data_IF_602674970063
#
_entry.id   IF_602674970063
#
_cell.length_a   1.000
_cell.length_b   1.000
_cell.length_c   1.000
_cell.angle_alpha   90.00
_cell.angle_beta   90.00
_cell.angle_gamma   90.00
#
_symmetry.space_group_name_H-M   'P 1'
#
loop_
_entity.id
_entity.type
_entity.pdbx_description
1 polymer ?
#
# COMPACT_ATOMS: atom_id res chain seq x y z
N UNK A 1 2.79 -9.28 14.08
CA UNK A 1 2.93 -9.57 13.03
C UNK A 1 3.27 -10.88 12.26
N UNK A 2 3.60 -11.62 12.98
CA UNK A 2 4.11 -13.13 12.71
C UNK A 2 2.83 -14.00 12.42
N UNK A 3 1.60 -14.28 11.90
CA UNK A 3 0.86 -14.88 11.48
C UNK A 3 0.39 -14.22 9.85
N UNK A 4 0.52 -12.57 9.44
CA UNK A 4 0.74 -12.51 8.61
C UNK A 4 2.18 -12.68 7.67
N UNK A 5 3.19 -12.95 8.56
CA UNK A 5 4.25 -14.17 8.04
C UNK A 5 4.08 -15.29 7.57
N UNK A 6 3.50 -15.88 8.45
CA UNK A 6 3.06 -17.01 7.96
C UNK A 6 1.76 -17.44 6.93
N UNK A 7 1.20 -16.64 7.35
CA UNK A 7 -0.09 -16.74 6.09
C UNK A 7 0.33 -16.65 4.81
N UNK A 8 1.72 -15.83 4.57
CA UNK A 8 2.46 -15.37 3.46
C UNK A 8 3.29 -16.33 2.58
N UNK A 9 3.82 -16.95 3.86
CA UNK A 9 4.63 -18.27 3.17
C UNK A 9 3.74 -20.06 2.60
N UNK A 10 2.17 -19.20 3.50
CA UNK A 10 0.92 -20.24 2.93
C UNK A 10 0.78 -20.06 1.43
N UNK A 11 0.07 -19.04 1.49
CA UNK A 11 0.27 -18.42 0.22
C UNK A 11 0.64 -18.25 -1.54
N UNK A 12 2.11 -18.58 -0.38
CA UNK A 12 3.29 -18.67 -1.84
C UNK A 12 3.18 -20.07 -2.21
N UNK A 13 3.07 -20.88 -1.37
CA UNK A 13 3.03 -22.51 -1.91
C UNK A 13 1.60 -22.55 -2.58
N UNK A 14 0.60 -22.48 -1.85
CA UNK A 14 -0.35 -22.03 -3.00
C UNK A 14 -0.61 -21.55 -4.43
N UNK A 15 0.25 -20.46 -4.65
CA UNK A 15 0.57 -20.07 -6.02
C UNK A 15 1.20 -20.31 -6.62
N UNK A 16 2.44 -21.16 -6.35
CA UNK A 16 3.33 -22.59 -6.76
C UNK A 16 1.96 -23.47 -7.15
N UNK A 17 1.09 -24.00 -6.77
CA UNK A 17 0.58 -25.13 -6.96
C UNK A 17 -0.75 -24.34 -7.73
N UNK A 18 -0.93 -22.89 -8.11
CA UNK A 18 -1.99 -22.22 -8.86
C UNK A 18 -3.82 -22.57 -8.49
N UNK A 19 -3.54 -22.89 -7.33
CA UNK A 19 -4.84 -22.41 -6.10
C UNK A 19 -5.14 -21.38 -5.98
N UNK A 20 -4.61 -20.18 -5.82
CA UNK A 20 -4.21 -18.61 -5.54
C UNK A 20 -4.12 -18.29 -6.96
N UNK A 21 -4.79 -17.13 -7.61
CA UNK A 21 -4.21 -16.65 -8.85
C UNK A 21 -4.21 -15.09 -8.73
N UNK A 22 -5.01 -14.73 -7.79
CA UNK A 22 -5.34 -13.35 -7.11
C UNK A 22 -4.98 -12.54 -5.85
N UNK A 23 -4.52 -11.67 -6.22
CA UNK A 23 -4.04 -10.81 -4.57
C UNK A 23 -5.22 -9.73 -4.07
N UNK A 24 -6.25 -9.91 -4.14
CA UNK A 24 -7.23 -9.44 -3.03
C UNK A 24 -6.88 -9.41 -2.22
N UNK A 25 -6.41 -10.45 -0.94
CA UNK A 25 -6.32 -10.56 0.46
C UNK A 25 -5.11 -9.61 0.87
N UNK A 26 -4.30 -9.22 -0.13
CA UNK A 26 -3.17 -7.91 0.18
C UNK A 26 -4.03 -6.40 0.05
N UNK A 27 -5.46 -6.44 -0.45
CA UNK A 27 -6.27 -5.27 -0.07
C UNK A 27 -6.13 -5.19 1.78
N UNK A 28 -6.35 -6.38 2.32
CA UNK A 28 -6.91 -6.78 3.82
C UNK A 28 -6.42 -6.09 4.49
N UNK A 29 -4.65 -7.19 4.41
CA UNK A 29 -3.34 -6.77 4.84
C UNK A 29 -2.62 -5.25 4.81
N UNK A 30 -3.55 -4.99 4.02
CA UNK A 30 -2.39 -3.47 3.62
C UNK A 30 -3.15 -2.09 4.77
N UNK A 31 -4.74 -2.00 4.31
CA UNK A 31 -5.50 -2.13 5.39
C UNK A 31 -5.64 -2.14 7.18
N UNK A 32 -5.35 -3.49 7.51
CA UNK A 32 -4.80 -3.92 8.82
C UNK A 32 -3.30 -2.97 8.91
N UNK A 33 -2.53 -3.20 8.52
CA UNK A 33 -1.13 -2.56 8.69
C UNK A 33 -1.49 -1.12 8.49
N UNK A 34 -2.33 -0.20 7.77
CA UNK A 34 -2.32 0.86 8.08
C UNK A 34 -3.09 1.48 9.48
N UNK A 35 -4.02 0.74 9.67
CA UNK A 35 -5.11 0.83 11.00
C UNK A 35 -3.73 0.49 12.11
N UNK A 36 -3.28 -0.48 12.19
CA UNK A 36 -2.24 -0.51 13.58
C UNK A 36 -1.19 0.20 13.38
N UNK A 37 -0.56 0.62 12.28
CA UNK A 37 0.10 1.15 12.53
C UNK A 37 0.73 2.87 12.25
N UNK A 38 -0.87 3.09 11.76
CA UNK A 38 -1.08 4.59 11.44
C UNK A 38 -2.47 5.21 12.19
N UNK A 39 -2.64 4.57 12.98
CA UNK A 39 -3.81 4.55 13.75
C UNK A 39 -4.97 4.60 12.12
N UNK A 40 -4.89 4.56 11.37
CA UNK A 40 -6.34 4.66 10.69
C UNK A 40 -7.44 3.94 10.97
N UNK A 41 -8.98 4.92 10.86
CA UNK A 41 -9.93 4.43 10.99
C UNK A 41 -10.15 3.94 9.45
N UNK A 42 -11.18 2.39 9.74
CA UNK A 42 -11.09 2.36 8.27
C UNK A 42 -12.84 2.75 8.36
N UNK A 43 -13.01 2.98 6.94
CA UNK A 43 -14.26 3.37 6.31
C UNK A 43 -15.72 2.40 7.07
N UNK A 44 -16.66 2.70 7.60
CA UNK A 44 -17.40 1.96 8.40
C UNK A 44 -18.43 1.30 7.05
N UNK A 45 -18.58 1.42 6.06
CA UNK A 45 -18.71 0.54 5.01
C UNK A 45 -17.45 -0.02 3.71
N UNK A 46 -16.85 -1.25 3.96
CA UNK A 46 -15.78 -1.34 3.51
C UNK A 46 -16.19 -0.95 1.58
N UNK A 47 -17.47 -0.06 1.37
CA UNK A 47 -17.67 0.63 0.22
C UNK A 47 -17.84 1.94 -0.10
N UNK A 48 -17.88 2.85 0.52
CA UNK A 48 -17.58 4.00 0.89
C UNK A 48 -16.66 4.58 -0.25
N UNK A 49 -17.31 5.19 -1.41
CA UNK A 49 -16.51 5.43 -2.96
C UNK A 49 -15.30 6.60 -2.40
N UNK A 50 -14.22 5.64 -2.98
CA UNK A 50 -13.37 6.92 -3.49
C UNK A 50 -12.06 6.53 -2.16
N UNK A 51 -11.84 6.12 -1.08
CA UNK A 51 -11.40 5.94 0.16
C UNK A 51 -11.47 4.82 1.08
N UNK A 52 -10.33 4.06 1.59
CA UNK A 52 -10.09 2.76 2.48
C UNK A 52 -10.30 3.35 3.90
N UNK A 53 -9.87 4.50 3.99
CA UNK A 53 -9.95 4.92 5.72
C UNK A 53 -9.92 6.56 5.98
N UNK A 54 -9.27 7.20 7.13
CA UNK A 54 -8.97 7.85 7.45
C UNK A 54 -8.00 7.79 8.63
N UNK A 55 -6.93 9.16 8.54
CA UNK A 55 -6.22 9.43 9.65
C UNK A 55 -5.96 10.84 9.63
N UNK A 56 -6.28 11.19 10.82
CA UNK A 56 -6.15 12.60 11.35
C UNK A 56 -7.30 13.40 10.77
N UNK A 57 -8.75 12.69 10.50
CA UNK A 57 -9.33 13.34 9.36
C UNK A 57 -9.39 13.55 7.78
N UNK A 58 -8.37 13.42 7.73
CA UNK A 58 -7.97 12.93 6.12
C UNK A 58 -8.28 11.40 5.58
N UNK A 59 -8.76 11.83 4.12
CA UNK A 59 -9.65 10.45 3.46
C UNK A 59 -8.29 10.29 3.30
N UNK A 60 -7.80 8.38 3.31
CA UNK A 60 -6.46 7.95 2.55
C UNK A 60 -7.34 6.19 1.76
N UNK A 61 -6.34 6.44 0.80
CA UNK A 61 -6.30 5.61 0.13
C UNK A 61 -5.17 4.56 0.32
N UNK A 62 -5.44 3.49 0.25
CA UNK A 62 -4.12 2.33 0.62
C UNK A 62 -3.75 1.43 -0.14
N UNK A 63 -2.22 1.51 -0.36
CA UNK A 63 -1.91 0.39 -1.67
C UNK A 63 -0.92 -0.61 -0.92
N UNK A 64 -0.72 -1.70 -1.42
CA UNK A 64 0.16 -2.58 -1.19
C UNK A 64 0.96 -2.84 -2.35
N UNK A 65 2.53 -3.13 -2.25
CA UNK A 65 2.90 -4.08 -2.91
C UNK A 65 4.17 -5.03 -2.49
N UNK A 66 3.83 -6.19 -2.27
CA UNK A 66 5.02 -6.99 -2.02
C UNK A 66 5.52 -8.05 -2.58
N UNK A 67 5.64 -8.05 -3.83
CA UNK A 67 6.32 -8.57 -5.18
C UNK A 67 7.29 -7.64 -5.97
N UNK A 68 6.84 -8.62 -7.31
CA UNK A 68 8.06 -8.21 -8.78
C UNK A 68 7.65 -6.97 -9.58
N UNK A 69 6.00 -6.41 -8.93
CA UNK A 69 5.94 -5.36 -9.62
C UNK A 69 6.63 -4.00 -9.40
N UNK A 70 7.00 -3.30 -10.49
CA UNK A 70 7.98 -2.09 -10.48
C UNK A 70 7.03 -0.84 -10.27
N UNK A 71 5.76 -0.82 -10.65
CA UNK A 71 4.79 0.28 -10.21
C UNK A 71 3.68 0.02 -9.30
N UNK A 72 2.63 0.83 -8.84
CA UNK A 72 1.71 1.16 -8.12
C UNK A 72 0.81 2.02 -8.47
N UNK A 73 -0.61 1.55 -8.52
CA UNK A 73 -1.36 2.42 -9.09
C UNK A 73 -2.09 3.08 -8.24
N UNK A 74 -2.02 4.42 -8.51
CA UNK A 74 -2.66 5.19 -7.30
C UNK A 74 -3.66 5.48 -7.29
N UNK A 75 -4.87 4.80 -7.83
CA UNK A 75 -5.99 5.16 -8.01
C UNK A 75 -6.33 6.96 -8.28
N UNK A 76 -7.37 7.17 -7.70
CA UNK A 76 -7.74 9.03 -8.30
C UNK A 76 -7.78 9.37 -7.15
N UNK A 77 -6.34 10.59 -7.22
CA UNK A 77 -6.06 11.51 -6.38
C UNK A 77 -7.15 12.28 -6.10
N UNK A 78 -8.35 12.61 -6.90
CA UNK A 78 -9.27 13.47 -6.86
C UNK A 78 -10.49 13.17 -5.47
N UNK A 79 -10.04 11.82 -4.79
CA UNK A 79 -10.96 10.84 -3.94
C UNK A 79 -10.58 10.87 -2.38
N UNK A 80 -9.10 11.44 -2.63
CA UNK A 80 -8.71 10.72 -1.04
C UNK A 80 -7.72 12.48 -1.15
N UNK A 81 -7.14 12.54 0.34
CA UNK A 81 -6.02 13.47 0.62
C UNK A 81 -4.78 13.05 0.60
N UNK A 82 -4.76 12.03 1.18
CA UNK A 82 -3.25 11.36 1.03
C UNK A 82 -3.14 9.67 0.74
N UNK A 83 -2.46 9.28 -0.23
CA UNK A 83 -2.08 8.15 -0.45
C UNK A 83 -1.39 7.45 0.29
N UNK A 84 -1.94 6.17 0.99
CA UNK A 84 -0.53 5.31 1.89
C UNK A 84 -0.02 4.99 1.23
N UNK A 85 1.23 3.93 0.62
CA UNK A 85 2.19 3.33 -0.10
C UNK A 85 2.88 1.97 1.20
N UNK A 86 2.73 0.76 1.28
CA UNK A 86 2.73 0.18 1.97
C UNK A 86 3.55 -1.11 1.29
N UNK A 87 4.98 -1.06 1.56
CA UNK A 87 5.98 -2.07 0.90
C UNK A 87 6.03 -3.10 2.16
N UNK A 88 6.05 -4.30 1.44
CA UNK A 88 6.18 -5.66 1.97
C UNK A 88 7.73 -6.21 1.65
N UNK A 89 7.94 -7.22 2.63
CA UNK A 89 9.50 -7.53 2.91
C UNK A 89 9.74 -8.10 1.26
N UNK A 90 9.22 -8.72 0.86
CA UNK A 90 9.44 -9.18 -0.58
C UNK A 90 9.38 -8.18 -1.97
N UNK A 91 9.11 -7.08 -1.84
CA UNK A 91 8.84 -5.96 -2.89
C UNK A 91 10.26 -6.07 -3.73
N UNK A 92 9.90 -5.55 -5.14
CA UNK A 92 11.14 -5.49 -5.37
C UNK A 92 11.62 -3.64 -5.64
N UNK A 93 10.62 -2.70 -4.81
CA UNK A 93 10.12 -1.63 -4.95
C UNK A 93 11.13 -0.89 -3.72
N UNK A 94 11.53 -1.53 -2.82
CA UNK A 94 12.20 -1.52 -1.80
C UNK A 94 13.54 -1.05 -2.09
N UNK A 95 14.05 0.22 -1.24
CA UNK A 95 15.53 0.95 -1.24
C UNK A 95 16.07 -0.74 -0.23
N UNK A 96 17.32 -1.20 -0.89
CA UNK A 96 18.53 -2.09 -0.57
C UNK A 96 19.34 -1.54 1.03
N UNK A 97 18.96 -1.18 1.31
CA UNK A 97 19.77 -0.43 2.30
C UNK A 97 19.02 -0.62 3.91
N UNK A 98 17.24 -1.23 3.98
CA UNK A 98 16.31 -0.83 4.88
C UNK A 98 15.71 -2.22 5.06
N UNK A 99 16.24 -2.61 6.78
CA UNK A 99 16.02 -4.11 7.27
C UNK A 99 14.20 -4.09 7.82
N UNK A 100 13.36 -2.78 7.98
CA UNK A 100 12.53 -3.28 8.23
C UNK A 100 12.19 -3.84 7.40
N UNK A 101 10.47 -5.06 8.42
CA UNK A 101 9.58 -5.82 7.29
C UNK A 101 8.62 -5.28 6.65
N UNK A 102 8.00 -3.39 6.97
CA UNK A 102 7.28 -3.59 6.00
C UNK A 102 7.85 -1.76 6.13
N UNK A 103 7.87 -1.20 4.69
CA UNK A 103 7.98 0.16 4.51
C UNK A 103 6.33 1.02 4.10
N UNK A 104 6.39 2.12 4.73
CA UNK A 104 5.27 3.11 5.34
C UNK A 104 5.59 4.15 4.62
N UNK A 105 5.02 4.75 3.19
CA UNK A 105 5.09 6.11 2.89
C UNK A 105 3.04 7.10 2.65
N UNK A 106 3.05 8.13 3.04
CA UNK A 106 2.44 9.17 3.48
C UNK A 106 2.32 9.93 2.00
N UNK A 107 1.78 10.25 1.17
CA UNK A 107 2.01 10.61 -0.13
C UNK A 107 0.83 12.10 -0.25
N UNK A 108 0.95 13.45 -0.30
CA UNK A 108 -0.36 14.15 -0.37
C UNK A 108 -1.09 13.75 -1.57
N UNK A 109 -2.34 13.54 -1.79
CA UNK A 109 -2.98 13.46 -2.98
C UNK A 109 -2.31 14.70 -4.36
N UNK A 110 -2.16 15.97 -4.19
CA UNK A 110 -1.66 16.87 -4.41
C UNK A 110 -0.54 16.75 -4.99
N UNK A 111 0.46 15.74 -4.84
CA UNK A 111 2.11 15.21 -5.00
C UNK A 111 1.32 13.80 -5.79
N UNK A 112 0.76 13.46 -5.83
CA UNK A 112 0.65 12.00 -6.76
C UNK A 112 -0.31 12.61 -8.03
N UNK A 113 -0.65 13.85 -7.99
CA UNK A 113 -1.79 14.62 -8.95
C UNK A 113 -1.12 15.35 -10.10
N UNK A 114 0.77 15.70 -9.74
CA UNK A 114 1.62 15.78 -10.46
C UNK A 114 1.89 15.49 -11.46
N UNK A 115 1.99 13.62 -11.52
CA UNK A 115 2.34 12.80 -12.17
C UNK A 115 1.24 12.94 -13.41
N UNK A 116 1.60 12.72 -15.02
CA UNK A 116 0.84 12.25 -15.50
C UNK A 116 0.52 10.98 -15.89
N UNK A 117 -0.75 10.28 -16.14
CA UNK A 117 -1.49 9.30 -15.94
C UNK A 117 -0.77 8.51 -17.36
N UNK A 118 -0.64 7.22 -17.02
CA UNK A 118 -0.44 6.44 -18.22
C UNK A 118 -1.44 6.35 -19.27
N UNK A 119 -1.01 5.92 -20.52
CA UNK A 119 -2.01 5.84 -22.06
C UNK A 119 -3.14 5.30 -21.08
N UNK A 120 -3.68 4.65 -20.27
CA UNK A 120 -4.90 3.81 -20.37
C UNK A 120 -5.70 4.95 -18.71
N UNK A 121 -4.98 6.28 -18.79
CA UNK A 121 -6.19 7.02 -18.15
C UNK A 121 -5.15 7.05 -16.47
N UNK A 122 -4.34 5.44 -16.07
CA UNK A 122 -4.40 5.37 -14.90
C UNK A 122 -3.00 6.13 -14.34
N UNK A 123 -3.30 7.15 -13.19
CA UNK A 123 -1.35 7.38 -12.39
C UNK A 123 -0.87 6.20 -11.78
N UNK A 124 0.50 6.03 -12.38
CA UNK A 124 1.51 4.80 -11.69
C UNK A 124 2.48 5.20 -11.04
N UNK A 125 2.51 4.90 -9.51
CA UNK A 125 4.03 5.51 -9.05
C UNK A 125 4.68 4.64 -9.37
N UNK A 126 6.22 4.92 -9.38
CA UNK A 126 7.55 4.12 -10.06
C UNK A 126 8.46 4.29 -8.42
N UNK A 127 9.21 3.30 -8.39
CA UNK A 127 10.47 3.49 -7.13
C UNK A 127 10.62 5.20 -6.91
N UNK A 128 11.22 5.63 -7.95
CA UNK A 128 11.96 7.29 -7.61
C UNK A 128 10.48 7.91 -7.36
N UNK A 129 9.08 7.40 -7.02
CA UNK A 129 8.38 8.61 -6.48
C UNK A 129 7.64 8.54 -5.27
N UNK A 130 8.63 7.27 -4.56
CA UNK A 130 8.42 6.97 -3.43
C UNK A 130 9.51 7.98 -2.63
N UNK A 131 9.69 9.17 -2.92
CA UNK A 131 10.62 9.99 -1.68
C UNK A 131 10.41 9.39 -0.63
N UNK A 132 12.05 9.57 -0.06
CA UNK A 132 12.42 9.36 1.51
C UNK A 132 11.32 10.16 2.04
N UNK A 133 11.34 11.58 1.65
CA UNK A 133 9.94 13.16 3.40
C UNK A 133 9.11 12.38 2.95
N UNK A 134 8.25 11.20 2.39
CA UNK A 134 7.29 10.63 2.67
C UNK A 134 7.40 9.46 3.55
N UNK A 135 8.28 8.93 4.44
CA UNK A 135 8.34 7.62 4.71
C UNK A 135 8.30 7.63 5.85
N UNK A 136 6.88 7.13 6.58
CA UNK A 136 6.97 7.60 7.91
C UNK A 136 7.59 6.14 8.77
N UNK A 137 8.15 6.59 10.00
CA UNK A 137 8.62 6.32 10.65
C UNK A 137 7.30 5.43 11.26
N UNK A 138 7.27 4.09 11.85
CA UNK A 138 6.64 3.67 12.47
C UNK A 138 6.94 2.50 13.53
N UNK A 139 6.42 2.42 14.80
CA UNK A 139 6.51 1.41 15.75
C UNK A 139 5.76 0.20 15.59
N UNK A 140 5.71 -0.84 15.31
CA UNK A 140 5.56 -1.73 15.36
C UNK A 140 4.56 -2.56 16.55
N UNK A 141 3.86 -2.27 17.05
CA UNK A 141 3.46 -2.88 18.45
C UNK A 141 3.58 -4.34 18.08
#
# INVERSE_FOLDING_TARGET
>A
MKAIGEFYSAADRLRELKVIRTDRYLGDIAEFIAKECLGMQLAPSCREQGHDGKIDNKRVEVKYNGGKSITITAGKPETYDELVVILGPKSVMRPVDISDEYLIYRIPSEEVAKKPPHKDGVIRLAKGNLHEDYRVQFTSA
#
